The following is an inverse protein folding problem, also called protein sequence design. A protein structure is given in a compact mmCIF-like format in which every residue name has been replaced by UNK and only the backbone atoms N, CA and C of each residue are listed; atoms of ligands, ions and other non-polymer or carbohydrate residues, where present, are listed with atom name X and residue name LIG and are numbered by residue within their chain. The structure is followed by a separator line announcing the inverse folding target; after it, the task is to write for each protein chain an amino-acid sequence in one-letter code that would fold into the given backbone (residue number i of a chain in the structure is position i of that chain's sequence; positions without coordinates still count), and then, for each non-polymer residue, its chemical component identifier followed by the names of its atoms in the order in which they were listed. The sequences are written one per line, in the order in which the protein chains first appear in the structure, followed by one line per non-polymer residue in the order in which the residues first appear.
data_IF_505805969796
#
_entry.id   IF_505805969796
#
_cell.length_a   1.000
_cell.length_b   1.000
_cell.length_c   1.000
_cell.angle_alpha   90.00
_cell.angle_beta   90.00
_cell.angle_gamma   90.00
#
_symmetry.space_group_name_H-M   'P 1'
#
loop_
_entity.id
_entity.type
_entity.pdbx_description
1 polymer ?
#
# COMPACT_ATOMS: atom_id res chain seq x y z
N UNK A 1 3.81 2.51 -3.04
CA UNK A 1 2.90 1.44 -2.23
C UNK A 1 3.02 0.10 -1.18
N UNK A 2 2.42 0.22 -0.38
CA UNK A 2 2.46 -0.90 0.68
C UNK A 2 1.21 -2.09 0.64
N UNK A 3 1.86 -3.64 0.29
CA UNK A 3 0.99 -4.31 0.61
C UNK A 3 0.70 -5.40 1.25
N UNK A 4 -0.23 -4.94 2.41
CA UNK A 4 -0.50 -6.09 3.70
C UNK A 4 -1.16 -6.89 3.52
N UNK A 5 -0.87 -7.90 3.45
CA UNK A 5 -2.01 -9.45 2.94
C UNK A 5 -1.09 -10.32 4.29
N UNK A 6 -2.56 -10.71 4.77
CA UNK A 6 -2.49 -12.07 5.91
C UNK A 6 -2.21 -12.96 5.16
N UNK A 7 -2.63 -13.80 4.10
CA UNK A 7 -2.76 -14.91 3.81
C UNK A 7 -1.71 -15.35 2.40
N UNK A 8 -0.84 -14.18 2.03
CA UNK A 8 0.24 -14.29 1.26
C UNK A 8 -0.32 -14.92 -0.14
N UNK A 9 -1.58 -14.24 -0.51
CA UNK A 9 -1.94 -15.22 -1.44
C UNK A 9 -2.66 -13.88 -2.45
N UNK A 10 -2.13 -12.96 -2.51
CA UNK A 10 -2.06 -11.48 -3.68
C UNK A 10 -1.30 -12.00 -4.83
N UNK A 11 -1.05 -11.44 -6.16
CA UNK A 11 -0.75 -11.50 -6.74
C UNK A 11 -0.05 -10.45 -7.06
N UNK A 12 1.22 -10.35 -6.51
CA UNK A 12 2.00 -9.00 -6.36
C UNK A 12 2.27 -8.25 -7.75
N UNK A 13 1.95 -8.67 -9.08
CA UNK A 13 2.40 -8.29 -10.28
C UNK A 13 1.27 -7.54 -10.57
N UNK A 14 -0.15 -8.08 -11.09
CA UNK A 14 -1.23 -7.51 -11.62
C UNK A 14 -1.61 -6.30 -10.41
N UNK A 15 -1.85 -6.37 -9.03
CA UNK A 15 -2.12 -5.30 -8.58
C UNK A 15 -1.75 -4.11 -8.55
N UNK A 16 -0.51 -3.97 -8.66
CA UNK A 16 -0.20 -3.00 -8.29
C UNK A 16 -0.04 -1.84 -10.02
N UNK A 17 -0.03 -2.40 -10.65
CA UNK A 17 -0.38 -2.51 -12.58
C UNK A 17 -1.41 -1.16 -12.37
N UNK A 18 -2.44 -2.14 -11.75
CA UNK A 18 -4.34 -1.81 -11.43
C UNK A 18 -4.07 -0.41 -10.78
N UNK A 19 -3.54 0.07 -9.77
CA UNK A 19 -3.55 1.22 -8.48
C UNK A 19 -2.70 2.17 -9.46
N UNK A 20 -1.79 1.48 -10.17
CA UNK A 20 -0.89 3.25 -10.76
C UNK A 20 -1.50 3.56 -11.19
N UNK A 21 -2.21 2.91 -12.22
CA UNK A 21 -3.36 3.24 -13.70
C UNK A 21 -4.23 3.77 -13.31
N UNK A 22 -5.06 3.19 -11.72
CA UNK A 22 -5.79 4.38 -11.16
C UNK A 22 -6.07 5.55 -10.94
N UNK A 23 -4.16 5.39 -10.28
CA UNK A 23 -3.65 6.60 -9.82
C UNK A 23 -3.27 7.67 -11.08
N UNK A 24 -3.18 7.58 -12.00
CA UNK A 24 -2.51 8.33 -13.17
C UNK A 24 -3.94 8.62 -13.84
N UNK A 25 -5.11 7.72 -13.29
CA UNK A 25 -6.97 8.55 -14.10
C UNK A 25 -6.91 9.60 -13.23
N UNK A 26 -6.91 9.65 -12.28
CA UNK A 26 -7.23 10.50 -10.71
C UNK A 26 -6.59 11.81 -11.22
N UNK A 27 -5.31 11.88 -11.83
CA UNK A 27 -4.33 12.98 -11.55
C UNK A 27 -4.79 13.39 -12.80
N UNK A 28 -4.94 12.62 -14.05
CA UNK A 28 -5.40 13.64 -15.05
C UNK A 28 -6.98 14.10 -15.23
N UNK A 29 -7.58 13.06 -14.75
CA UNK A 29 -8.97 13.77 -14.10
C UNK A 29 -9.01 15.27 -13.28
N UNK A 30 -8.16 15.40 -12.49
CA UNK A 30 -7.96 16.59 -11.66
C UNK A 30 -7.13 17.40 -12.22
N UNK A 31 -6.70 17.36 -13.33
CA UNK A 31 -5.69 18.21 -14.66
C UNK A 31 -4.02 18.71 -13.72
N UNK A 32 -3.89 17.86 -13.40
CA UNK A 32 -2.98 17.24 -12.49
C UNK A 32 -1.23 17.16 -13.17
N UNK A 33 -0.23 18.10 -13.81
CA UNK A 33 0.97 17.56 -14.68
C UNK A 33 1.55 16.78 -14.23
N UNK A 34 1.33 16.10 -13.19
CA UNK A 34 2.41 14.84 -12.63
C UNK A 34 2.85 14.12 -13.92
N UNK A 35 3.57 13.34 -13.74
CA UNK A 35 4.13 12.53 -14.98
C UNK A 35 3.84 11.07 -14.89
N UNK A 36 3.35 10.47 -15.40
CA UNK A 36 3.43 8.94 -15.22
C UNK A 36 4.48 8.26 -15.23
N UNK A 37 5.81 8.67 -15.15
CA UNK A 37 6.52 8.44 -15.41
C UNK A 37 7.02 8.16 -13.67
N UNK A 38 6.68 9.20 -12.92
CA UNK A 38 6.75 9.35 -11.54
C UNK A 38 6.06 8.32 -10.67
N UNK A 39 4.71 8.09 -11.19
CA UNK A 39 3.85 7.06 -10.70
C UNK A 39 3.92 5.54 -10.87
N UNK A 40 4.71 5.54 -11.61
CA UNK A 40 5.30 4.26 -12.39
C UNK A 40 6.47 3.84 -11.77
N UNK A 41 7.40 4.83 -11.49
CA UNK A 41 8.44 4.50 -10.63
C UNK A 41 8.21 4.26 -8.88
N UNK A 42 6.83 4.43 -8.10
CA UNK A 42 6.68 4.14 -6.78
C UNK A 42 7.17 2.53 -6.62
N UNK A 43 7.87 2.17 -5.75
CA UNK A 43 7.85 0.86 -5.36
C UNK A 43 6.59 0.33 -4.85
N UNK A 44 6.51 -0.95 -5.10
CA UNK A 44 6.03 -2.06 -3.79
C UNK A 44 6.45 -2.41 -3.21
N UNK A 45 6.15 -1.89 -1.61
CA UNK A 45 6.90 -3.14 -0.68
C UNK A 45 5.84 -4.00 -0.10
N UNK A 46 6.46 -5.34 0.63
CA UNK A 46 5.47 -6.25 0.92
C UNK A 46 6.05 -6.53 1.99
N UNK A 47 5.66 -5.96 2.84
CA UNK A 47 6.54 -6.29 4.48
C UNK A 47 5.92 -7.72 5.24
N UNK A 48 6.80 -8.26 6.10
CA UNK A 48 6.37 -8.95 6.73
C UNK A 48 5.34 -8.57 7.75
N UNK A 49 4.59 -9.54 7.96
CA UNK A 49 3.14 -9.01 9.14
C UNK A 49 2.85 -10.42 9.86
N UNK A 50 1.96 -10.37 10.50
CA UNK A 50 1.19 -11.45 11.51
C UNK A 50 0.24 -11.74 10.46
N UNK A 51 0.64 -13.17 10.11
CA UNK A 51 -0.36 -14.06 9.18
C UNK A 51 -1.22 -14.51 10.01
N UNK A 52 -2.24 -14.98 9.28
CA UNK A 52 -3.37 -15.62 9.25
C UNK A 52 -3.57 -16.94 9.20
N UNK A 53 -4.04 -17.62 10.51
CA UNK A 53 -4.15 -19.12 10.71
C UNK A 53 -4.80 -20.05 9.46
N UNK A 54 -5.64 -19.51 9.64
CA UNK A 54 -7.09 -20.25 8.46
C UNK A 54 -7.74 -19.17 7.55
N UNK A 55 -8.68 -19.52 6.28
CA UNK A 55 -8.65 -18.87 5.30
C UNK A 55 -9.87 -17.31 5.42
N UNK A 56 -10.41 -17.49 7.05
CA UNK A 56 -11.43 -16.44 7.36
C UNK A 56 -11.23 -15.54 7.93
N UNK A 57 -9.65 -15.27 7.72
CA UNK A 57 -10.00 -14.15 9.40
C UNK A 57 -9.14 -13.04 8.65
N UNK A 58 -9.37 -12.74 7.31
CA UNK A 58 -8.39 -11.58 6.73
C UNK A 58 -9.17 -10.55 7.31
N UNK A 59 -10.64 -10.22 6.48
CA UNK A 59 -11.21 -9.08 7.08
C UNK A 59 -10.62 -8.54 8.84
N UNK A 60 -10.75 -9.30 9.41
CA UNK A 60 -10.21 -8.72 10.72
C UNK A 60 -8.61 -8.12 10.48
N UNK A 61 -7.38 -9.24 9.83
CA UNK A 61 -6.11 -8.55 9.90
C UNK A 61 -6.31 -7.37 9.30
N UNK A 62 -7.19 -7.07 8.03
CA UNK A 62 -7.00 -5.55 7.32
C UNK A 62 -7.78 -4.60 8.12
N UNK A 63 -8.44 -4.73 9.53
CA UNK A 63 -8.86 -3.70 10.32
C UNK A 63 -7.66 -3.56 11.38
N UNK A 64 -6.82 -5.12 11.74
CA UNK A 64 -6.02 -4.75 12.56
C UNK A 64 -4.69 -4.10 12.09
N UNK A 65 -4.06 -4.14 10.67
CA UNK A 65 -3.30 -3.14 10.08
C UNK A 65 -3.43 -1.95 10.01
N UNK A 66 -5.02 -1.43 9.34
CA UNK A 66 -5.16 -0.10 9.71
C UNK A 66 -4.89 0.23 10.96
N UNK A 67 -5.43 -0.39 12.03
CA UNK A 67 -5.73 0.38 13.47
C UNK A 67 -3.90 0.34 13.54
N UNK A 68 -2.89 -0.53 13.36
CA UNK A 68 -1.69 -0.29 13.88
C UNK A 68 -1.14 0.83 12.85
N UNK A 69 -1.69 0.83 11.72
CA UNK A 69 -1.17 1.86 11.05
C UNK A 69 -1.48 3.11 11.34
N UNK A 70 -2.18 3.54 11.83
CA UNK A 70 -3.07 5.13 12.46
C UNK A 70 -2.21 4.94 13.27
N UNK A 71 -2.23 3.81 14.60
CA UNK A 71 -1.34 4.43 15.99
C UNK A 71 -0.03 4.42 15.82
N UNK A 72 1.03 4.29 14.81
CA UNK A 72 2.14 4.01 14.13
C UNK A 72 2.88 5.31 13.36
N UNK A 73 1.72 5.83 12.75
CA UNK A 73 2.00 7.14 12.01
C UNK A 73 2.62 7.79 12.79
N UNK A 74 3.43 8.73 12.17
CA UNK A 74 4.28 10.22 13.12
C UNK A 74 3.43 11.06 12.75
N UNK A 75 3.09 11.87 13.57
CA UNK A 75 2.48 13.34 13.83
C UNK A 75 3.01 13.98 12.72
N UNK A 76 3.91 13.98 12.01
CA UNK A 76 4.88 14.82 10.85
C UNK A 76 5.40 13.30 10.29
N UNK A 77 5.09 13.70 8.84
CA UNK A 77 5.47 12.97 8.10
C UNK A 77 6.99 13.78 7.62
N UNK A 78 7.73 12.75 8.08
CA UNK A 78 9.92 13.20 7.74
C UNK A 78 10.21 12.29 6.93
N UNK A 79 10.87 12.68 5.89
CA UNK A 79 11.23 11.67 4.48
C UNK A 79 12.70 10.93 5.44
N UNK A 80 12.93 11.58 6.59
CA UNK A 80 14.48 11.39 7.64
C UNK A 80 14.34 10.55 8.50
N UNK A 81 14.50 9.47 8.60
CA UNK A 81 14.15 8.43 8.99
C UNK A 81 12.97 7.28 9.27
N UNK A 82 12.20 7.27 8.43
CA UNK A 82 11.03 6.84 8.19
C UNK A 82 11.54 5.58 7.83
N UNK A 83 11.03 4.78 8.73
CA UNK A 83 10.96 3.21 8.67
C UNK A 83 10.71 2.54 7.43
N UNK A 84 11.34 2.18 6.67
CA UNK A 84 11.22 1.24 5.45
C UNK A 84 10.58 -0.06 5.86
N UNK A 85 8.82 -0.17 6.13
CA UNK A 85 8.25 -1.60 6.63
C UNK A 85 8.89 -2.54 6.06
#
# INVERSE_FOLDING_TARGET
MVLLDSLLSTNPTELPIKIRKFVVDIYVAEGRGEKEEGISSIPLLIPQVPQQGNGSECGFFVLYYIYFFIQTAPHSFCLDGYPYF
#
